data_IF_025294293022
#
_entry.id   IF_025294293022
#
_cell.length_a   1.000
_cell.length_b   1.000
_cell.length_c   1.000
_cell.angle_alpha   90.00
_cell.angle_beta   90.00
_cell.angle_gamma   90.00
#
_symmetry.space_group_name_H-M   'P 1'
#
loop_
_entity.id
_entity.type
_entity.pdbx_description
1 polymer ?
#
# COMPACT_ATOMS: atom_id res chain seq x y z
N UNK A 1 59.41 -43.29 -4.67
CA UNK A 1 58.95 -41.83 -5.36
C UNK A 1 57.61 -42.27 -6.67
N UNK A 2 56.29 -41.97 -6.09
CA UNK A 2 55.14 -42.29 -6.72
C UNK A 2 54.31 -41.50 -6.23
N UNK A 3 53.75 -40.64 -5.58
CA UNK A 3 52.86 -40.30 -5.06
C UNK A 3 51.33 -40.48 -6.40
N UNK A 4 50.38 -40.54 -6.08
CA UNK A 4 49.16 -40.05 -6.45
C UNK A 4 47.92 -40.92 -5.90
N UNK A 5 46.39 -40.84 -5.62
CA UNK A 5 45.81 -39.63 -4.65
C UNK A 5 44.70 -40.49 -4.32
N UNK A 6 44.50 -39.79 -2.74
CA UNK A 6 43.02 -39.47 -2.52
C UNK A 6 42.03 -38.79 -3.24
N UNK A 7 40.81 -39.39 -3.74
CA UNK A 7 39.89 -38.60 -4.49
C UNK A 7 38.53 -38.69 -2.81
N UNK A 8 38.49 -37.70 -2.51
CA UNK A 8 37.41 -37.52 -1.55
C UNK A 8 36.14 -36.89 -2.39
N UNK A 9 35.30 -38.10 -2.81
CA UNK A 9 33.90 -36.88 -3.14
C UNK A 9 32.92 -36.68 -2.01
N UNK A 10 33.00 -35.19 -1.73
CA UNK A 10 31.82 -34.48 -0.95
C UNK A 10 30.96 -34.06 -1.80
N UNK A 11 30.00 -34.65 -1.74
CA UNK A 11 28.24 -34.28 -2.24
C UNK A 11 28.09 -33.40 -1.57
N UNK A 12 28.26 -31.81 -1.69
CA UNK A 12 27.46 -31.11 -0.74
C UNK A 12 26.02 -31.07 -1.86
N UNK A 13 24.95 -31.20 -1.14
CA UNK A 13 23.63 -30.86 -1.81
C UNK A 13 23.09 -29.19 -0.88
N UNK A 14 23.46 -28.56 -1.48
CA UNK A 14 23.17 -26.93 -1.45
C UNK A 14 21.92 -27.17 -2.22
N UNK A 15 20.73 -27.96 -1.58
CA UNK A 15 19.38 -27.61 -1.60
C UNK A 15 19.16 -26.04 -1.31
N UNK A 16 19.57 -24.76 -2.62
CA UNK A 16 19.05 -23.76 -2.40
C UNK A 16 17.04 -23.88 -2.56
N UNK A 17 16.69 -23.54 -1.13
CA UNK A 17 15.35 -23.15 -1.25
C UNK A 17 14.92 -21.87 -1.57
N UNK A 18 14.59 -21.65 -2.67
CA UNK A 18 14.30 -20.47 -3.65
C UNK A 18 13.09 -19.92 -2.65
N UNK A 19 12.90 -18.88 -1.95
CA UNK A 19 12.19 -18.19 -1.32
C UNK A 19 11.16 -17.50 -2.27
N UNK A 20 10.07 -18.02 -2.45
CA UNK A 20 8.84 -17.36 -3.60
C UNK A 20 8.64 -16.22 -2.99
N UNK A 21 8.99 -15.00 -4.22
CA UNK A 21 9.31 -13.85 -4.29
C UNK A 21 7.31 -13.28 -4.59
N UNK A 22 6.55 -12.92 -3.31
CA UNK A 22 5.06 -12.80 -3.49
C UNK A 22 4.92 -11.83 -4.92
N UNK A 23 3.92 -12.10 -5.91
CA UNK A 23 3.57 -10.90 -6.38
C UNK A 23 2.76 -9.98 -6.30
N UNK A 24 2.65 -8.53 -7.04
CA UNK A 24 2.18 -7.26 -6.54
C UNK A 24 0.40 -7.59 -6.39
N UNK A 25 0.40 -8.68 -6.90
CA UNK A 25 -1.47 -9.08 -7.00
C UNK A 25 -1.47 -9.51 -5.52
N UNK A 26 -0.57 -10.56 -5.17
CA UNK A 26 -0.63 -11.24 -3.95
C UNK A 26 -0.72 -10.34 -2.66
N UNK A 27 0.36 -9.26 -2.92
CA UNK A 27 0.63 -8.20 -1.78
C UNK A 27 -0.83 -7.39 -1.82
N UNK A 28 -1.36 -7.20 -3.08
CA UNK A 28 -2.50 -5.99 -3.05
C UNK A 28 -3.51 -6.27 -2.19
N UNK A 29 -3.67 -7.70 -3.07
CA UNK A 29 -5.09 -9.20 -2.78
C UNK A 29 -5.42 -9.06 -1.06
N UNK A 30 -3.86 -9.21 -0.50
CA UNK A 30 -3.90 -9.55 1.08
C UNK A 30 -3.62 -7.89 1.66
N UNK A 31 -3.64 -6.93 1.64
CA UNK A 31 -3.69 -5.91 1.73
C UNK A 31 -4.83 -4.97 1.51
N UNK A 32 -5.67 -5.38 0.96
CA UNK A 32 -7.07 -4.97 0.81
C UNK A 32 -8.42 -6.02 0.89
N UNK A 33 -7.74 -7.44 1.50
CA UNK A 33 -8.55 -8.42 1.83
C UNK A 33 -9.69 -7.80 2.78
N UNK A 34 -10.96 -8.47 2.19
CA UNK A 34 -12.45 -7.99 2.82
C UNK A 34 -12.74 -6.10 2.42
N UNK A 35 -11.97 -5.68 1.96
CA UNK A 35 -11.97 -4.17 1.64
C UNK A 35 -12.55 -3.92 0.31
N UNK A 36 -11.78 -4.18 -0.33
CA UNK A 36 -11.90 -4.29 -1.98
C UNK A 36 -11.34 -5.29 -2.89
N UNK A 37 -12.24 -6.12 -3.67
CA UNK A 37 -12.06 -6.99 -4.49
C UNK A 37 -11.24 -6.70 -5.87
N UNK A 38 -10.24 -7.22 -5.28
CA UNK A 38 -8.96 -7.39 -6.49
C UNK A 38 -9.14 -8.36 -7.70
N UNK A 39 -9.34 -7.97 -8.52
CA UNK A 39 -9.65 -9.09 -9.52
C UNK A 39 -7.83 -9.55 -10.35
N UNK A 40 -8.08 -10.37 -11.63
CA UNK A 40 -6.92 -10.65 -11.83
C UNK A 40 -6.21 -9.09 -13.07
N UNK A 41 -7.31 -8.63 -13.66
CA UNK A 41 -7.01 -7.36 -14.55
C UNK A 41 -5.95 -6.24 -14.28
N UNK A 42 -6.45 -5.85 -12.83
CA UNK A 42 -5.36 -5.25 -12.02
C UNK A 42 -3.67 -5.98 -12.17
N UNK A 43 -3.60 -6.95 -11.93
CA UNK A 43 -2.08 -7.95 -12.12
C UNK A 43 -1.49 -7.73 -12.58
N UNK A 44 -1.41 -7.59 -14.20
CA UNK A 44 -0.45 -7.29 -15.46
C UNK A 44 -1.28 -6.08 -15.82
N UNK A 45 -1.27 -4.80 -14.52
CA UNK A 45 -1.03 -3.45 -15.23
C UNK A 45 0.13 -2.91 -14.48
N UNK A 46 0.78 -2.18 -15.49
CA UNK A 46 2.09 -1.55 -15.19
C UNK A 46 2.15 -0.73 -13.77
N UNK A 47 0.63 0.05 -14.17
CA UNK A 47 0.47 0.51 -12.15
C UNK A 47 -0.84 -0.27 -11.59
N UNK A 48 -0.50 -0.81 -10.82
CA UNK A 48 -1.93 -1.89 -9.97
C UNK A 48 -2.62 -0.77 -8.93
N UNK A 49 -2.04 0.08 -8.98
CA UNK A 49 -2.27 1.36 -8.04
C UNK A 49 -3.56 2.26 -8.75
N UNK A 50 -3.03 2.31 -10.09
CA UNK A 50 -4.00 2.87 -10.86
C UNK A 50 -5.57 2.32 -11.07
N UNK A 51 -5.49 0.55 -10.61
CA UNK A 51 -6.64 0.05 -11.22
C UNK A 51 -7.37 -0.03 -10.08
N UNK A 52 -6.72 -0.49 -9.01
CA UNK A 52 -6.94 -0.46 -7.65
C UNK A 52 -7.99 0.87 -7.05
N UNK A 53 -7.91 2.03 -7.62
CA UNK A 53 -8.70 3.29 -7.88
C UNK A 53 -9.69 3.49 -8.70
N UNK A 54 -9.94 2.47 -9.83
CA UNK A 54 -11.27 1.72 -10.14
C UNK A 54 -11.93 1.68 -9.69
N UNK A 55 -11.65 0.21 -9.21
CA UNK A 55 -12.20 -0.76 -8.41
C UNK A 55 -12.86 -0.06 -6.94
N UNK A 56 -12.18 0.90 -6.35
CA UNK A 56 -12.14 1.83 -5.10
C UNK A 56 -13.63 2.71 -5.78
N UNK A 57 -13.79 3.32 -6.60
CA UNK A 57 -14.33 4.45 -7.20
C UNK A 57 -15.82 3.47 -7.22
N UNK A 58 -15.71 2.25 -7.91
CA UNK A 58 -16.81 1.47 -8.40
C UNK A 58 -17.38 0.43 -6.84
N UNK A 59 -16.97 0.32 -5.71
CA UNK A 59 -16.56 -0.65 -4.57
C UNK A 59 -16.80 0.05 -3.25
N UNK A 60 -16.61 1.39 -2.76
CA UNK A 60 -16.61 2.15 -2.00
C UNK A 60 -18.02 2.82 -1.72
N UNK A 61 -18.59 2.59 -0.51
CA UNK A 61 -19.73 3.28 -0.09
C UNK A 61 -19.76 5.08 -0.71
N UNK A 62 -18.47 5.61 -0.25
CA UNK A 62 -18.40 7.09 -0.76
C UNK A 62 -16.75 7.32 -1.50
N UNK A 63 -16.89 8.14 -2.34
CA UNK A 63 -15.39 8.56 -1.97
C UNK A 63 -15.34 10.44 -1.70
N UNK A 64 -14.35 10.92 -1.39
CA UNK A 64 -13.90 12.27 -1.40
C UNK A 64 -12.25 12.70 -1.73
N UNK A 65 -12.66 13.42 -2.62
CA UNK A 65 -11.40 14.51 -3.22
C UNK A 65 -10.67 15.27 -1.91
N UNK A 66 -9.92 14.88 -1.33
CA UNK A 66 -9.20 15.98 -0.49
C UNK A 66 -7.77 17.03 -0.75
N UNK A 67 -7.92 17.86 -0.22
CA UNK A 67 -6.76 19.21 -0.29
C UNK A 67 -6.80 19.80 1.45
N UNK A 68 -5.27 20.35 1.69
CA UNK A 68 -5.31 20.66 3.20
C UNK A 68 -6.37 21.71 3.28
N UNK A 69 -7.41 22.01 2.14
CA UNK A 69 -8.73 23.01 3.35
C UNK A 69 -9.76 21.91 3.43
N UNK A 70 -9.84 20.77 3.14
CA UNK A 70 -10.99 20.20 3.68
C UNK A 70 -10.63 18.61 4.15
N UNK A 71 -9.55 18.43 4.13
CA UNK A 71 -8.45 16.71 4.83
C UNK A 71 -9.92 16.87 6.81
N UNK A 72 -9.22 18.29 7.43
CA UNK A 72 -10.01 18.25 8.65
C UNK A 72 -11.61 17.23 8.66
N UNK A 73 -12.70 17.42 7.58
CA UNK A 73 -14.18 16.93 7.57
C UNK A 73 -14.24 15.70 7.03
N UNK A 74 -12.54 15.32 6.10
CA UNK A 74 -12.69 14.11 5.64
C UNK A 74 -12.15 13.22 6.53
N UNK A 75 -11.86 13.50 7.73
CA UNK A 75 -11.10 12.65 8.64
C UNK A 75 -12.25 12.23 9.92
N UNK A 76 -13.29 13.51 10.06
CA UNK A 76 -14.07 13.27 10.59
C UNK A 76 -15.16 12.21 10.12
N UNK A 77 -15.20 12.83 8.89
CA UNK A 77 -16.42 11.66 8.12
C UNK A 77 -16.00 10.07 8.15
N UNK A 78 -14.69 10.01 8.27
CA UNK A 78 -13.83 8.95 7.96
C UNK A 78 -14.57 7.78 9.72
N UNK A 79 -14.91 8.35 10.33
CA UNK A 79 -14.99 8.15 11.69
C UNK A 79 -16.46 6.99 11.54
N UNK A 80 -17.06 7.11 10.36
CA UNK A 80 -18.43 6.36 10.14
C UNK A 80 -18.50 5.47 9.25
N UNK A 81 -17.09 5.22 9.22
CA UNK A 81 -16.79 4.15 8.16
C UNK A 81 -15.82 2.69 9.12
N UNK A 82 -16.06 1.42 8.62
CA UNK A 82 -15.13 0.69 8.89
C UNK A 82 -13.74 0.95 8.52
N UNK A 83 -13.66 0.91 7.06
CA UNK A 83 -12.24 0.99 6.46
C UNK A 83 -12.06 2.73 5.36
N UNK A 84 -11.01 2.84 5.74
CA UNK A 84 -10.75 4.17 4.56
C UNK A 84 -9.24 3.82 4.12
N UNK A 85 -9.82 4.00 2.49
CA UNK A 85 -8.57 3.65 1.63
C UNK A 85 -8.16 5.16 1.46
N UNK A 86 -6.82 5.96 1.10
CA UNK A 86 -6.64 6.77 0.13
C UNK A 86 -5.78 6.44 -0.79
N UNK A 87 -5.77 7.05 -1.94
CA UNK A 87 -5.26 7.47 -2.69
C UNK A 87 -4.45 8.59 -3.45
N UNK A 88 -3.41 8.33 -3.45
CA UNK A 88 -2.55 9.72 -3.88
C UNK A 88 -2.03 9.74 -5.26
N UNK A 89 -1.98 10.18 -5.97
CA UNK A 89 -2.11 10.32 -7.64
C UNK A 89 -2.82 8.80 -8.39
N UNK A 90 -1.56 7.89 -8.79
CA UNK A 90 -1.71 6.49 -9.51
C UNK A 90 -0.85 5.75 -8.60
N UNK A 91 -0.22 5.82 -7.60
CA UNK A 91 1.39 5.14 -7.23
C UNK A 91 0.94 5.32 -6.07
N UNK A 92 0.25 5.88 -5.02
CA UNK A 92 0.34 5.34 -3.34
C UNK A 92 -1.42 4.92 -3.07
N UNK A 93 -1.31 3.82 -2.29
CA UNK A 93 -2.46 3.20 -1.39
C UNK A 93 -1.89 3.72 -0.13
N UNK A 94 -3.22 3.95 0.51
CA UNK A 94 -2.86 3.77 2.06
C UNK A 94 -4.32 3.21 2.98
N UNK A 95 -4.20 2.80 3.45
CA UNK A 95 -5.39 2.33 5.01
C UNK A 95 -5.33 3.20 5.70
N UNK A 96 -5.85 3.53 6.03
CA UNK A 96 -6.27 4.30 7.66
C UNK A 96 -6.14 3.38 8.79
N UNK A 97 -5.53 3.18 9.70
CA UNK A 97 -5.38 1.95 10.66
C UNK A 97 -5.93 2.09 12.15
N UNK A 98 -5.93 3.65 12.36
CA UNK A 98 -6.63 3.85 13.83
C UNK A 98 -6.82 5.35 13.46
N UNK A 99 -7.51 5.86 13.73
CA UNK A 99 -7.97 7.37 13.39
C UNK A 99 -7.95 8.46 14.97
N UNK A 100 -7.47 7.72 15.87
CA UNK A 100 -7.79 7.90 17.16
C UNK A 100 -5.78 8.16 17.65
N UNK A 101 -5.10 7.31 17.10
CA UNK A 101 -3.84 7.31 16.90
C UNK A 101 -3.12 8.52 15.85
N UNK A 102 -3.49 9.77 16.30
CA UNK A 102 -2.80 10.80 14.90
C UNK A 102 -1.24 11.82 15.82
N UNK A 103 -0.68 12.25 15.11
CA UNK A 103 0.48 13.23 15.09
C UNK A 103 -0.17 14.96 14.38
N UNK A 104 0.02 15.65 14.99
CA UNK A 104 -0.42 17.24 14.78
C UNK A 104 0.52 17.27 13.47
N UNK A 105 -0.01 17.46 12.01
CA UNK A 105 0.91 18.09 11.15
C UNK A 105 0.40 19.40 10.68
N UNK A 106 2.26 19.92 10.75
CA UNK A 106 1.75 21.64 10.28
C UNK A 106 1.80 21.77 8.82
N UNK A 107 2.04 21.08 8.26
CA UNK A 107 2.03 21.25 6.50
C UNK A 107 0.12 20.38 6.46
N UNK A 108 -0.41 19.83 6.74
CA UNK A 108 -1.67 19.59 6.94
C UNK A 108 -2.53 20.57 7.32
N UNK A 109 -2.05 20.96 8.29
CA UNK A 109 -2.98 21.74 9.88
C UNK A 109 -3.63 21.19 10.41
N UNK A 110 -3.80 19.49 10.24
CA UNK A 110 -4.84 19.14 11.05
C UNK A 110 -3.82 17.64 11.99
N UNK A 111 -4.41 16.68 12.68
CA UNK A 111 -4.08 15.70 12.95
C UNK A 111 -4.40 14.47 12.39
N UNK A 112 -3.35 13.81 11.96
CA UNK A 112 -2.66 13.01 11.10
C UNK A 112 -2.82 11.55 11.55
N UNK A 113 -4.15 10.74 10.96
CA UNK A 113 -4.00 9.45 12.01
C UNK A 113 -2.69 8.23 11.31
N UNK A 114 -2.66 7.46 11.82
CA UNK A 114 -1.65 6.29 11.74
C UNK A 114 -2.55 5.52 10.63
N UNK A 115 -1.38 4.89 9.96
CA UNK A 115 -1.54 4.00 8.37
C UNK A 115 -0.98 3.26 8.23
N UNK A 116 -1.05 2.15 7.27
CA UNK A 116 -0.25 1.70 6.72
C UNK A 116 -0.39 1.39 4.78
N UNK A 117 0.31 1.36 4.55
CA UNK A 117 0.61 2.04 2.52
C UNK A 117 1.38 1.35 1.57
N UNK A 118 1.34 1.16 0.15
CA UNK A 118 2.44 0.98 -0.22
C UNK A 118 2.36 2.37 -1.51
N UNK A 119 3.92 2.24 -1.52
CA UNK A 119 4.32 3.51 -2.69
C UNK A 119 4.88 2.43 -3.71
N UNK A 120 4.29 2.21 -5.10
CA UNK A 120 4.68 1.70 -6.18
C UNK A 120 6.26 2.77 -6.75
N UNK A 121 7.37 2.26 -6.93
CA UNK A 121 8.31 3.04 -7.09
C UNK A 121 8.74 1.65 -8.05
N UNK A 122 9.40 2.35 -9.76
CA UNK A 122 10.49 1.32 -10.50
C UNK A 122 10.43 -0.13 -10.76
N UNK A 123 8.38 -0.20 -10.58
CA UNK A 123 7.69 -1.36 -10.77
C UNK A 123 7.77 -2.49 -9.29
N UNK A 124 7.94 -1.74 -8.41
CA UNK A 124 7.66 -2.40 -7.07
C UNK A 124 7.32 -2.26 -5.85
N UNK A 125 6.18 -2.16 -5.31
CA UNK A 125 5.55 -2.04 -4.13
C UNK A 125 6.27 -1.68 -2.76
N UNK A 126 6.70 -0.61 -2.21
CA UNK A 126 7.46 -0.45 -1.44
C UNK A 126 6.45 -0.14 -0.05
N UNK A 127 6.25 -0.99 0.95
CA UNK A 127 5.61 -0.88 1.95
C UNK A 127 5.61 0.45 2.87
N UNK A 128 4.90 1.16 3.18
CA UNK A 128 5.29 2.28 4.07
C UNK A 128 4.29 1.71 5.36
N UNK A 129 4.79 2.61 6.39
CA UNK A 129 4.14 2.42 7.80
C UNK A 129 4.29 3.66 8.52
N UNK A 130 3.40 4.07 9.43
CA UNK A 130 3.44 5.18 10.27
C UNK A 130 1.87 6.46 9.88
N UNK A 131 2.25 7.35 10.26
CA UNK A 131 1.52 8.20 9.97
C UNK A 131 0.99 8.97 8.67
N UNK A 132 0.05 8.90 8.30
CA UNK A 132 -0.74 8.93 6.53
C UNK A 132 -0.14 9.79 6.02
N UNK A 133 0.18 11.17 6.62
CA UNK A 133 0.68 12.75 6.06
C UNK A 133 2.61 12.15 5.53
N UNK A 134 3.10 11.05 5.96
CA UNK A 134 4.39 10.58 5.64
C UNK A 134 4.28 9.77 4.86
N UNK A 135 3.01 9.01 4.25
CA UNK A 135 3.30 8.15 3.16
C UNK A 135 2.36 8.96 2.08
N UNK A 136 1.26 10.20 2.18
CA UNK A 136 0.75 10.41 0.66
C UNK A 136 1.09 12.06 0.85
N UNK A 137 2.36 12.14 1.25
CA UNK A 137 3.14 13.43 1.32
C UNK A 137 2.78 14.97 1.87
N UNK A 138 3.07 15.71 0.81
CA UNK A 138 2.71 16.95 1.58
C UNK A 138 1.35 17.60 0.97
N UNK A 139 0.70 18.35 1.54
CA UNK A 139 -0.25 19.35 0.23
C UNK A 139 0.28 19.88 -1.11
N UNK A 140 -0.24 19.52 -2.08
CA UNK A 140 0.56 19.76 -2.94
C UNK A 140 -1.18 19.81 -4.41
N UNK A 141 -0.62 19.94 -5.96
CA UNK A 141 -1.69 20.10 -6.64
C UNK A 141 -1.46 18.29 -6.98
N UNK A 142 -1.68 17.32 -6.62
CA UNK A 142 -2.14 16.20 -6.24
C UNK A 142 -2.65 15.53 -6.50
N UNK A 143 -3.97 15.13 -6.89
CA UNK A 143 -4.88 14.42 -6.61
C UNK A 143 -5.12 13.57 -5.43
N UNK A 144 -5.48 13.95 -4.44
CA UNK A 144 -5.39 12.18 -3.21
C UNK A 144 -7.28 11.99 -3.11
N UNK A 145 -7.86 10.98 -3.03
CA UNK A 145 -9.22 10.58 -2.91
C UNK A 145 -9.12 9.58 -1.89
N UNK A 146 -9.72 9.83 -0.79
CA UNK A 146 -10.40 8.82 0.40
C UNK A 146 -11.82 8.02 -0.05
N UNK A 147 -11.61 6.96 -0.06
CA UNK A 147 -12.51 5.38 0.03
C UNK A 147 -12.86 5.05 0.85
N UNK A 148 -14.63 5.38 1.10
CA UNK A 148 -14.85 4.55 2.05
C UNK A 148 -15.78 3.27 2.40
N UNK A 149 -15.54 2.76 3.59
CA UNK A 149 -15.82 0.82 3.23
C UNK A 149 -16.61 0.58 4.21
N UNK A 150 -17.58 0.16 4.29
CA UNK A 150 -18.56 -0.07 5.43
C UNK A 150 -18.21 -1.52 5.85
#
# INVERSE_FOLDING_TARGET
MKTKTILIASLLFFTAQALAQQTKEEILKQFLHGIVQVNEAISNHPEPVAGIAELAIDQASKSIEFTKENIASVLAEARNYKNIIIITGKHTIVKVTDLDKCIQSGAWGVCMPEGAGYVQKSGKLNKMEGYINNIIGLPDAQKRTAFFFE
#
